data_IF_677557165983
#
_entry.id   IF_677557165983
#
_cell.length_a   1.000
_cell.length_b   1.000
_cell.length_c   1.000
_cell.angle_alpha   90.00
_cell.angle_beta   90.00
_cell.angle_gamma   90.00
#
_symmetry.space_group_name_H-M   'P 1'
#
loop_
_entity.id
_entity.type
_entity.pdbx_description
1 polymer ?
#
# COMPACT_ATOMS: atom_id res chain seq x y z
N UNK A 1 60.61 18.42 -23.34
CA UNK A 1 60.32 17.96 -24.48
C UNK A 1 59.26 17.29 -24.34
N UNK A 2 58.36 17.57 -24.85
CA UNK A 2 57.75 18.12 -26.07
C UNK A 2 57.71 16.78 -27.20
N UNK A 3 56.19 15.98 -26.87
CA UNK A 3 55.10 16.07 -28.28
C UNK A 3 54.15 15.47 -28.07
N UNK A 4 52.75 16.11 -27.49
CA UNK A 4 52.03 17.14 -28.61
C UNK A 4 50.87 16.04 -29.56
N UNK A 5 50.14 15.44 -29.21
CA UNK A 5 48.83 15.81 -30.11
C UNK A 5 48.08 14.94 -31.82
N UNK A 6 47.36 14.24 -31.57
CA UNK A 6 45.66 15.31 -31.82
C UNK A 6 44.81 15.05 -31.56
N UNK A 7 43.63 16.03 -30.75
CA UNK A 7 42.44 15.32 -31.06
C UNK A 7 41.91 15.27 -32.66
N UNK A 8 40.87 14.54 -32.66
CA UNK A 8 39.85 14.80 -34.11
C UNK A 8 38.94 15.31 -33.45
N UNK A 9 37.71 16.22 -34.36
CA UNK A 9 36.44 16.48 -33.69
C UNK A 9 35.76 16.16 -35.07
N UNK A 10 34.42 15.69 -34.88
CA UNK A 10 33.21 15.47 -35.70
C UNK A 10 31.51 15.99 -35.23
N UNK A 11 31.79 17.50 -35.85
CA UNK A 11 30.67 18.00 -35.73
C UNK A 11 29.89 17.10 -37.04
N UNK A 12 28.33 17.09 -37.19
CA UNK A 12 27.52 16.94 -37.57
C UNK A 12 26.07 16.51 -37.27
N UNK A 13 24.92 17.15 -37.60
CA UNK A 13 24.46 18.14 -37.93
C UNK A 13 23.07 17.97 -37.43
N UNK A 14 22.08 18.96 -37.24
CA UNK A 14 20.09 19.28 -37.68
C UNK A 14 19.66 18.14 -38.32
N UNK A 15 19.07 17.22 -37.24
CA UNK A 15 17.29 17.06 -37.69
C UNK A 15 16.50 18.21 -37.47
N UNK A 16 16.09 19.13 -36.92
CA UNK A 16 14.80 19.57 -36.78
C UNK A 16 13.57 19.24 -37.35
N UNK A 17 12.64 18.38 -36.65
CA UNK A 17 11.37 18.26 -36.81
C UNK A 17 10.37 18.65 -36.37
N UNK A 18 9.66 19.40 -36.68
CA UNK A 18 8.63 20.06 -36.32
C UNK A 18 7.58 19.47 -36.39
N UNK A 19 6.97 18.62 -34.89
CA UNK A 19 5.87 17.94 -35.28
C UNK A 19 5.39 18.65 -34.24
N UNK A 20 3.69 19.23 -34.51
CA UNK A 20 2.71 20.06 -34.19
C UNK A 20 2.05 19.11 -32.64
N UNK A 21 2.83 18.86 -31.60
CA UNK A 21 1.57 18.49 -30.37
C UNK A 21 0.72 19.45 -30.44
N UNK A 22 -0.36 18.64 -30.95
CA UNK A 22 -2.02 19.24 -30.27
C UNK A 22 -2.04 18.73 -29.08
N UNK A 23 -1.68 19.30 -28.30
CA UNK A 23 -2.10 18.85 -26.66
C UNK A 23 -3.41 18.51 -26.62
N UNK A 24 -3.85 17.36 -26.26
CA UNK A 24 -5.57 16.81 -25.98
C UNK A 24 -5.48 17.86 -24.63
N UNK A 25 -6.65 18.86 -24.92
CA UNK A 25 -7.43 19.59 -23.73
C UNK A 25 -7.99 18.27 -23.49
N UNK A 26 -7.44 18.06 -22.09
CA UNK A 26 -7.96 16.73 -21.15
C UNK A 26 -8.85 17.72 -20.28
N UNK A 27 -10.35 17.10 -20.01
CA UNK A 27 -10.62 17.98 -19.04
C UNK A 27 -10.13 17.79 -17.58
N UNK A 28 -10.08 18.89 -16.98
CA UNK A 28 -9.72 19.13 -15.93
C UNK A 28 -10.79 18.80 -14.86
N UNK A 29 -10.24 17.63 -14.31
CA UNK A 29 -11.00 16.49 -13.25
C UNK A 29 -11.20 17.88 -12.26
N UNK A 30 -11.61 18.93 -11.96
CA UNK A 30 -11.74 19.93 -10.75
C UNK A 30 -11.72 18.60 -9.55
N UNK A 31 -9.91 18.97 -9.11
CA UNK A 31 -9.72 18.08 -7.64
C UNK A 31 -11.65 18.49 -6.92
N UNK A 32 -11.91 17.18 -6.50
CA UNK A 32 -13.29 17.40 -5.51
C UNK A 32 -12.55 18.59 -4.25
N UNK A 33 -12.90 19.86 -4.26
CA UNK A 33 -12.49 20.87 -3.23
C UNK A 33 -12.42 20.47 -1.80
N UNK A 34 -11.63 19.88 -1.79
CA UNK A 34 -10.77 19.29 -0.09
C UNK A 34 -10.94 20.69 0.29
N UNK A 35 -12.30 20.79 1.25
CA UNK A 35 -12.92 22.30 2.09
C UNK A 35 -11.52 22.13 3.32
N UNK A 36 -11.01 22.66 3.00
CA UNK A 36 -9.70 22.26 4.35
C UNK A 36 -10.70 23.21 5.29
N UNK A 37 -10.60 21.95 6.13
CA UNK A 37 -11.54 22.17 7.12
C UNK A 37 -10.95 23.72 7.89
N UNK A 38 -11.33 24.64 8.17
CA UNK A 38 -11.27 26.13 8.62
C UNK A 38 -9.91 25.96 9.76
N UNK A 39 -8.77 25.41 9.63
CA UNK A 39 -8.07 25.51 11.04
C UNK A 39 -8.40 26.10 11.93
N UNK A 40 -9.43 25.58 12.97
CA UNK A 40 -9.46 26.77 14.34
C UNK A 40 -8.06 27.22 14.43
N UNK A 41 -8.24 28.90 14.19
CA UNK A 41 -7.17 29.89 13.89
C UNK A 41 -6.29 29.65 15.18
N UNK A 42 -5.42 29.25 15.31
CA UNK A 42 -4.52 28.61 16.34
C UNK A 42 -3.74 29.59 16.61
N UNK A 43 -3.88 30.34 17.39
CA UNK A 43 -2.84 31.34 17.76
C UNK A 43 -2.01 31.21 18.45
N UNK A 44 -0.60 30.90 17.93
CA UNK A 44 0.73 30.65 18.61
C UNK A 44 1.76 31.95 18.91
N UNK A 45 1.51 31.86 20.04
CA UNK A 45 2.51 33.46 20.28
C UNK A 45 3.94 32.78 20.52
N UNK A 46 5.02 33.73 19.46
CA UNK A 46 6.09 33.33 19.22
C UNK A 46 6.88 33.41 20.80
N UNK A 47 6.51 34.29 21.35
CA UNK A 47 7.27 34.76 22.68
C UNK A 47 7.20 33.60 23.59
N UNK A 48 6.07 33.11 23.49
CA UNK A 48 5.61 31.66 24.70
C UNK A 48 5.78 30.39 24.20
N UNK A 49 6.30 30.42 22.87
CA UNK A 49 6.94 29.26 21.98
C UNK A 49 8.29 29.09 22.79
N UNK A 50 9.15 30.53 22.83
CA UNK A 50 10.39 30.86 23.54
C UNK A 50 10.39 30.66 24.25
N UNK A 51 9.75 30.82 25.75
CA UNK A 51 9.49 30.52 26.66
C UNK A 51 9.48 29.29 27.00
N UNK A 52 8.52 28.56 26.71
CA UNK A 52 8.52 26.81 26.94
C UNK A 52 9.97 26.48 26.58
N UNK A 53 10.45 26.42 25.00
CA UNK A 53 11.61 25.82 25.08
C UNK A 53 12.98 26.27 25.94
N UNK A 54 12.61 27.44 26.66
CA UNK A 54 13.67 27.59 27.68
C UNK A 54 13.45 27.05 29.14
N UNK A 55 12.17 26.36 29.25
CA UNK A 55 11.95 25.88 29.98
C UNK A 55 12.13 24.14 30.10
N UNK A 56 11.71 23.39 28.78
CA UNK A 56 11.86 22.24 28.08
C UNK A 56 13.62 21.71 28.09
N UNK A 57 14.61 22.62 27.60
CA UNK A 57 15.50 22.50 28.03
C UNK A 57 16.26 23.50 28.54
N UNK A 58 16.33 23.51 30.14
CA UNK A 58 17.55 24.18 31.06
C UNK A 58 18.64 25.00 29.97
N UNK A 59 19.15 25.94 30.98
CA UNK A 59 20.58 26.38 30.26
C UNK A 59 21.33 25.24 30.04
N UNK A 60 22.01 25.51 28.56
CA UNK A 60 22.89 24.66 28.31
C UNK A 60 23.32 24.69 26.76
N UNK A 61 23.70 23.65 26.02
CA UNK A 61 23.77 23.25 24.70
C UNK A 61 23.07 23.23 23.74
N UNK A 62 22.22 22.11 24.61
CA UNK A 62 20.41 22.19 24.11
C UNK A 62 19.81 23.29 23.94
N UNK A 63 19.66 24.12 24.64
CA UNK A 63 18.81 25.11 24.98
C UNK A 63 18.76 26.08 23.54
N UNK A 64 20.48 26.30 23.56
CA UNK A 64 21.07 27.49 22.65
C UNK A 64 20.34 27.14 21.01
N UNK A 65 20.76 25.35 20.94
CA UNK A 65 20.54 24.70 19.42
C UNK A 65 18.85 24.69 19.33
N UNK A 66 18.31 24.36 20.16
CA UNK A 66 16.54 24.74 20.22
C UNK A 66 15.89 25.81 19.71
N UNK A 67 16.67 26.58 20.60
CA UNK A 67 16.22 28.38 20.33
C UNK A 67 17.38 28.98 19.03
N UNK A 68 18.02 28.61 18.86
CA UNK A 68 18.43 28.74 16.88
C UNK A 68 17.84 27.79 15.82
N UNK A 69 17.14 26.78 16.10
CA UNK A 69 16.00 26.19 15.29
C UNK A 69 15.01 27.21 15.40
N UNK A 70 14.57 27.18 16.34
CA UNK A 70 13.27 28.34 16.52
C UNK A 70 13.13 29.92 15.72
N UNK A 71 14.12 30.42 16.13
CA UNK A 71 14.68 31.54 15.35
C UNK A 71 14.62 31.58 14.19
N UNK A 72 15.22 30.09 13.18
CA UNK A 72 15.46 29.96 11.72
C UNK A 72 14.24 29.84 11.04
N UNK A 73 12.56 29.32 11.86
CA UNK A 73 11.30 29.02 11.77
C UNK A 73 11.05 30.12 11.60
N UNK A 74 11.04 31.47 12.88
CA UNK A 74 10.38 32.51 12.70
C UNK A 74 10.71 33.26 11.13
N UNK A 75 12.52 33.15 11.27
CA UNK A 75 12.89 33.95 9.66
C UNK A 75 12.71 33.90 8.08
N UNK A 76 12.16 32.28 8.63
CA UNK A 76 11.33 31.40 7.20
C UNK A 76 10.02 31.87 7.08
N UNK A 77 8.60 32.38 8.07
CA UNK A 77 7.73 33.23 8.03
C UNK A 77 7.80 34.17 8.06
N UNK A 78 8.51 35.16 8.38
CA UNK A 78 8.41 36.68 9.07
C UNK A 78 8.52 37.38 7.59
N UNK A 79 9.82 37.03 6.94
CA UNK A 79 10.88 37.59 5.89
C UNK A 79 10.69 36.75 4.49
N UNK A 80 10.05 35.81 4.59
CA UNK A 80 10.10 35.14 3.94
C UNK A 80 9.51 34.49 3.05
N UNK A 81 8.32 34.46 3.62
CA UNK A 81 6.74 33.98 3.42
C UNK A 81 7.14 32.56 2.96
N UNK A 82 8.21 31.73 3.71
CA UNK A 82 8.35 30.58 3.05
C UNK A 82 7.64 29.39 3.72
N UNK A 83 6.68 29.11 4.04
CA UNK A 83 5.90 28.41 4.60
C UNK A 83 6.11 26.50 4.53
N UNK A 84 6.44 26.30 3.44
CA UNK A 84 7.25 24.76 3.25
C UNK A 84 8.80 24.85 3.66
N UNK A 85 9.83 25.31 4.20
CA UNK A 85 10.89 25.44 4.50
C UNK A 85 10.56 25.68 6.14
N UNK A 86 9.75 26.83 6.63
CA UNK A 86 8.93 26.81 8.07
C UNK A 86 8.49 25.17 8.69
N UNK A 87 7.45 24.68 7.81
CA UNK A 87 7.15 23.16 8.15
C UNK A 87 8.37 22.48 8.55
N UNK A 88 9.55 22.48 7.30
CA UNK A 88 10.36 21.52 7.84
C UNK A 88 11.10 21.95 9.02
N UNK A 89 11.76 23.19 8.91
CA UNK A 89 12.50 23.58 10.39
C UNK A 89 11.56 23.70 11.82
N UNK A 90 10.71 23.44 11.98
CA UNK A 90 9.76 23.05 12.97
C UNK A 90 9.72 21.63 13.31
N UNK A 91 9.32 20.84 12.02
CA UNK A 91 9.63 19.41 12.28
C UNK A 91 11.23 19.01 12.43
N UNK A 92 11.86 19.55 12.39
CA UNK A 92 13.49 19.47 12.48
C UNK A 92 13.53 19.62 14.13
N UNK A 93 12.90 20.90 14.42
CA UNK A 93 13.15 20.65 15.63
C UNK A 93 12.37 20.11 16.90
N UNK A 94 11.39 19.67 16.55
CA UNK A 94 10.29 18.54 16.89
C UNK A 94 11.11 17.30 16.92
N UNK A 95 11.74 16.97 15.94
CA UNK A 95 12.82 15.91 15.86
C UNK A 95 13.98 15.63 16.44
N UNK A 96 14.35 16.75 17.24
CA UNK A 96 15.62 17.58 17.77
C UNK A 96 14.81 17.17 19.43
N UNK A 97 13.55 17.77 19.95
CA UNK A 97 12.89 17.46 21.00
C UNK A 97 13.11 16.13 21.56
N UNK A 98 12.36 14.85 20.61
CA UNK A 98 11.95 13.74 20.57
C UNK A 98 13.18 13.21 20.90
N UNK A 99 14.09 13.07 20.01
CA UNK A 99 15.36 12.31 20.31
C UNK A 99 16.30 13.06 22.07
N UNK A 100 16.12 14.17 22.51
CA UNK A 100 16.79 14.80 23.32
C UNK A 100 16.20 13.98 24.53
N UNK A 101 14.62 13.74 24.19
CA UNK A 101 13.96 13.44 25.60
C UNK A 101 14.10 11.75 25.56
N UNK A 102 13.89 11.18 24.52
CA UNK A 102 14.63 9.84 24.80
C UNK A 102 15.66 9.28 25.19
N UNK A 103 16.84 10.21 25.27
CA UNK A 103 18.22 10.59 25.90
C UNK A 103 17.99 10.99 27.71
N UNK A 104 16.99 11.42 27.58
CA UNK A 104 16.94 11.46 29.39
C UNK A 104 17.83 13.03 29.37
N UNK A 105 17.47 13.98 28.06
CA UNK A 105 17.51 15.68 28.49
C UNK A 105 16.69 16.23 28.77
N UNK A 106 15.28 15.84 28.14
CA UNK A 106 14.43 16.47 28.32
C UNK A 106 13.61 16.43 30.09
N UNK A 107 13.50 17.05 31.26
CA UNK A 107 13.07 16.36 32.05
C UNK A 107 12.00 17.04 32.50
N UNK A 108 10.82 17.61 31.83
CA UNK A 108 9.46 17.64 31.38
C UNK A 108 8.45 16.94 31.91
N UNK A 109 7.44 17.21 31.86
CA UNK A 109 6.08 16.09 32.27
C UNK A 109 5.82 16.41 30.60
N UNK A 110 4.61 15.44 30.35
CA UNK A 110 4.10 15.40 28.78
C UNK A 110 3.13 15.98 28.38
N UNK A 111 2.62 16.31 29.31
CA UNK A 111 1.21 17.64 29.19
C UNK A 111 2.42 18.95 28.54
N UNK A 112 3.55 19.34 29.04
CA UNK A 112 4.30 20.38 29.14
C UNK A 112 4.79 20.39 27.71
N UNK A 113 5.17 18.96 27.26
CA UNK A 113 5.84 18.56 25.72
C UNK A 113 4.91 18.98 24.82
N UNK A 114 3.77 17.87 25.65
CA UNK A 114 2.85 17.92 23.85
C UNK A 114 2.17 19.57 23.90
N UNK A 115 2.11 20.19 24.76
CA UNK A 115 1.38 21.47 24.89
C UNK A 115 2.36 22.49 23.72
N UNK A 116 3.74 22.30 24.04
CA UNK A 116 4.75 23.01 23.11
C UNK A 116 5.34 22.36 21.60
N UNK A 117 5.22 20.94 21.49
CA UNK A 117 4.92 20.29 20.29
C UNK A 117 3.57 21.26 19.49
N UNK A 118 2.49 21.11 20.22
CA UNK A 118 1.22 21.42 19.95
C UNK A 118 1.51 23.11 19.20
N UNK A 119 1.93 23.86 19.93
CA UNK A 119 2.23 25.09 19.47
C UNK A 119 3.20 25.35 18.33
N UNK A 120 3.90 24.55 18.15
CA UNK A 120 4.86 24.99 17.36
C UNK A 120 4.54 24.28 15.32
N UNK A 121 3.64 23.16 15.96
CA UNK A 121 2.96 22.68 14.76
C UNK A 121 1.68 23.98 14.54
N UNK A 122 0.84 24.35 15.22
CA UNK A 122 -0.04 25.88 15.17
C UNK A 122 0.71 26.52 14.18
N UNK A 123 1.86 27.28 15.09
CA UNK A 123 2.84 27.80 14.34
C UNK A 123 2.81 28.22 12.77
N UNK A 124 3.21 27.12 12.30
CA UNK A 124 3.61 26.51 11.07
C UNK A 124 2.16 25.93 10.16
N UNK A 125 0.85 25.87 11.03
CA UNK A 125 -0.17 25.46 10.05
C UNK A 125 -0.20 23.88 9.80
N UNK A 126 0.30 23.03 10.77
CA UNK A 126 0.64 21.55 11.09
C UNK A 126 -0.56 21.71 11.65
N UNK A 127 -1.38 19.80 11.91
CA UNK A 127 -1.99 19.39 12.95
C UNK A 127 -1.12 18.84 14.01
N UNK A 128 -2.26 18.65 14.91
CA UNK A 128 -1.48 18.74 16.78
C UNK A 128 -1.38 17.61 16.83
N UNK A 129 -0.75 17.33 17.76
CA UNK A 129 -0.45 15.65 18.51
C UNK A 129 -1.09 15.73 19.81
N UNK A 130 -1.26 14.16 20.16
CA UNK A 130 -1.92 13.91 21.46
C UNK A 130 -1.06 13.35 22.20
N UNK A 131 0.37 12.77 22.51
CA UNK A 131 1.00 12.35 22.96
C UNK A 131 2.72 12.33 22.29
N UNK A 132 3.30 12.39 23.01
CA UNK A 132 4.56 12.92 22.69
C UNK A 132 5.53 11.42 22.35
N UNK A 133 4.89 10.31 23.28
CA UNK A 133 5.56 9.03 23.67
C UNK A 133 4.79 8.42 22.08
N UNK A 134 3.63 8.72 21.26
CA UNK A 134 3.08 8.19 20.38
C UNK A 134 3.25 9.28 19.12
N UNK A 135 4.09 10.03 19.18
CA UNK A 135 4.85 10.48 17.98
C UNK A 135 6.09 10.60 17.14
N UNK A 136 6.04 10.23 16.01
CA UNK A 136 7.54 10.14 15.62
C UNK A 136 7.65 11.25 14.22
N UNK A 137 8.92 10.74 13.93
CA UNK A 137 9.15 12.10 12.78
C UNK A 137 9.64 10.86 11.34
N UNK A 138 9.43 10.38 10.02
CA UNK A 138 9.81 10.28 8.80
C UNK A 138 10.14 11.11 8.21
N UNK A 139 11.83 10.91 7.75
CA UNK A 139 12.16 11.89 7.01
C UNK A 139 12.06 11.04 5.22
N UNK A 140 12.54 11.84 4.19
CA UNK A 140 12.96 11.35 2.66
C UNK A 140 13.91 10.58 2.85
N UNK A 141 14.25 9.45 2.40
CA UNK A 141 15.37 8.76 2.30
C UNK A 141 15.43 8.06 3.36
N UNK A 142 14.69 8.26 4.84
CA UNK A 142 15.23 6.58 5.56
C UNK A 142 14.59 5.64 5.44
N UNK A 143 15.76 4.36 5.74
CA UNK A 143 15.66 3.21 5.56
C UNK A 143 14.29 2.96 6.06
N UNK A 144 13.94 1.49 6.07
CA UNK A 144 12.66 0.89 6.63
C UNK A 144 12.99 1.30 8.18
N UNK A 145 12.07 1.87 9.07
CA UNK A 145 11.37 2.18 10.30
C UNK A 145 10.13 1.46 10.73
N UNK A 146 10.38 1.09 11.90
CA UNK A 146 9.28 0.98 12.99
C UNK A 146 8.91 1.75 13.84
N UNK A 147 7.85 2.13 14.27
CA UNK A 147 7.62 2.62 15.39
C UNK A 147 6.43 1.65 16.32
N UNK A 148 6.36 1.51 17.50
CA UNK A 148 5.18 1.03 18.16
C UNK A 148 4.74 1.89 19.17
N UNK A 149 3.72 1.84 19.39
CA UNK A 149 3.25 2.95 20.54
C UNK A 149 3.40 2.42 22.11
N UNK A 150 3.45 3.32 22.73
CA UNK A 150 3.85 3.05 24.59
C UNK A 150 2.97 2.18 25.31
N UNK A 151 1.89 2.06 24.87
CA UNK A 151 1.02 0.14 25.36
C UNK A 151 1.55 -1.09 24.54
N UNK A 152 2.39 -0.53 23.22
CA UNK A 152 2.93 -1.83 22.46
C UNK A 152 1.79 -2.51 21.66
N UNK A 153 0.17 -2.25 21.82
CA UNK A 153 -0.67 -2.58 21.12
C UNK A 153 -0.69 -2.34 19.96
N UNK A 154 -0.36 -1.52 19.03
CA UNK A 154 0.05 -1.17 18.21
C UNK A 154 1.26 -0.73 17.43
N UNK A 155 1.43 -1.04 16.09
CA UNK A 155 2.61 -0.54 15.61
C UNK A 155 2.63 -0.44 13.57
N UNK A 156 3.40 0.44 13.19
CA UNK A 156 3.47 1.03 11.97
C UNK A 156 4.98 0.87 11.53
N UNK A 157 5.43 0.42 10.25
CA UNK A 157 6.54 0.05 9.09
C UNK A 157 6.45 0.69 8.52
N UNK A 158 7.03 1.56 8.35
CA UNK A 158 7.26 2.46 6.90
C UNK A 158 8.04 1.75 6.07
N UNK A 159 8.27 1.76 4.97
CA UNK A 159 9.31 0.57 3.67
C UNK A 159 10.07 2.01 3.36
N UNK A 160 11.07 1.76 3.12
CA UNK A 160 12.20 2.90 2.54
C UNK A 160 12.00 3.54 1.79
N UNK A 161 12.48 5.19 2.08
CA UNK A 161 11.91 6.08 1.28
C UNK A 161 10.15 6.31 1.23
N UNK A 162 9.71 6.03 2.20
CA UNK A 162 8.21 5.94 2.20
C UNK A 162 7.65 7.63 1.83
N UNK A 163 8.06 8.45 2.68
CA UNK A 163 7.81 10.00 2.40
C UNK A 163 8.52 10.89 1.39
N UNK A 164 7.75 11.51 0.76
CA UNK A 164 8.25 12.78 0.00
C UNK A 164 8.84 13.75 0.55
N UNK A 165 8.53 14.18 1.97
CA UNK A 165 8.52 15.59 2.76
C UNK A 165 8.65 14.81 4.85
N UNK A 166 9.44 15.69 5.34
CA UNK A 166 9.19 15.11 6.63
C UNK A 166 8.00 15.61 7.09
N UNK A 167 7.93 13.99 7.62
CA UNK A 167 6.36 13.52 7.88
C UNK A 167 6.40 13.73 9.98
N UNK A 168 5.47 14.79 10.43
CA UNK A 168 4.51 13.65 11.53
C UNK A 168 4.10 12.63 11.84
N UNK A 169 4.53 11.21 12.50
CA UNK A 169 3.60 10.55 12.61
C UNK A 169 3.01 10.49 14.03
N UNK A 170 1.84 10.21 14.25
CA UNK A 170 0.86 9.78 15.32
C UNK A 170 0.40 8.68 15.52
N UNK A 171 0.03 8.18 16.44
CA UNK A 171 -0.89 7.11 17.14
C UNK A 171 -1.89 7.30 17.63
N UNK A 172 -3.52 7.27 18.08
CA UNK A 172 -4.09 7.46 19.16
C UNK A 172 -5.36 6.62 19.28
N UNK A 173 -4.74 5.95 20.68
CA UNK A 173 -6.32 4.86 20.87
C UNK A 173 -7.44 5.62 21.01
N UNK A 174 -8.34 5.15 19.68
CA UNK A 174 -9.41 5.57 19.68
C UNK A 174 -10.34 4.60 20.20
N UNK A 175 -11.85 4.98 20.26
CA UNK A 175 -12.68 4.34 20.75
C UNK A 175 -13.51 3.10 20.06
N UNK A 176 -13.73 1.80 20.47
CA UNK A 176 -14.05 0.92 19.55
C UNK A 176 -15.37 1.91 18.63
N UNK A 177 -16.11 2.69 18.94
CA UNK A 177 -16.99 2.96 18.23
C UNK A 177 -16.63 3.54 16.79
N UNK A 178 -15.79 4.02 16.56
CA UNK A 178 -14.75 4.54 15.51
C UNK A 178 -14.57 3.95 14.16
N UNK A 179 -15.26 2.74 14.17
CA UNK A 179 -15.05 1.83 13.20
C UNK A 179 -16.52 1.72 12.86
N UNK A 180 -17.44 2.08 11.73
CA UNK A 180 -18.50 1.99 11.53
C UNK A 180 -18.57 0.86 10.63
N UNK A 181 -18.79 0.18 11.38
CA UNK A 181 -18.45 -1.34 10.43
C UNK A 181 -19.42 -2.17 11.12
N UNK A 182 -20.86 -3.48 10.61
CA UNK A 182 -21.27 -4.45 10.74
C UNK A 182 -20.57 -5.84 11.63
N UNK A 183 -19.33 -6.06 10.78
CA UNK A 183 -18.08 -6.90 11.17
C UNK A 183 -17.97 -7.01 12.84
N UNK A 184 -17.74 -7.91 13.14
CA UNK A 184 -17.66 -8.00 14.55
C UNK A 184 -15.87 -7.42 15.36
N UNK A 185 -15.90 -7.05 16.02
CA UNK A 185 -14.70 -5.40 16.55
C UNK A 185 -14.07 -6.19 17.72
N UNK A 186 -12.78 -6.20 17.46
CA UNK A 186 -11.69 -6.54 18.73
C UNK A 186 -11.16 -5.10 19.16
N UNK A 187 -11.62 -4.28 20.57
CA UNK A 187 -12.01 -2.70 20.38
C UNK A 187 -10.71 -2.43 20.46
N UNK A 188 -9.36 -2.46 20.54
CA UNK A 188 -8.28 -1.79 20.10
C UNK A 188 -7.92 -1.61 18.48
N UNK A 189 -8.97 0.00 18.87
CA UNK A 189 -8.68 0.55 17.29
C UNK A 189 -8.19 1.83 18.01
N UNK A 190 -6.64 1.90 16.32
CA UNK A 190 -6.06 3.20 16.63
C UNK A 190 -6.01 3.86 15.43
N UNK A 191 -6.07 5.21 15.57
CA UNK A 191 -5.70 6.38 14.51
C UNK A 191 -4.51 6.55 14.41
N UNK A 192 -4.08 6.24 13.45
CA UNK A 192 -3.01 6.62 12.86
C UNK A 192 -2.87 8.03 11.78
N UNK A 193 -1.98 8.95 12.00
CA UNK A 193 -2.04 10.01 11.60
C UNK A 193 -0.91 10.39 10.69
N UNK A 194 -1.03 11.00 9.46
CA UNK A 194 0.55 11.78 8.69
C UNK A 194 0.20 13.06 8.71
N UNK A 195 0.84 13.54 9.42
CA UNK A 195 1.03 15.49 9.22
C UNK A 195 2.32 16.43 8.32
N UNK A 196 2.27 16.59 7.34
CA UNK A 196 1.12 16.73 6.44
C UNK A 196 0.64 15.08 6.21
N UNK A 197 -0.40 15.44 5.29
CA UNK A 197 -1.48 14.62 5.38
C UNK A 197 -1.51 14.40 3.85
N UNK A 198 -0.92 13.03 2.68
CA UNK A 198 -0.85 13.11 1.73
C UNK A 198 1.07 12.82 1.49
N UNK A 199 1.29 12.70 2.16
CA UNK A 199 3.32 12.93 2.60
C UNK A 199 3.52 11.18 1.57
N UNK A 200 3.11 10.28 2.19
CA UNK A 200 3.03 8.79 1.81
C UNK A 200 3.59 8.52 0.53
N UNK A 201 4.04 8.43 -0.36
CA UNK A 201 5.21 8.35 -2.08
C UNK A 201 4.03 7.28 -2.27
N UNK A 202 3.22 7.54 -3.72
CA UNK A 202 2.67 6.66 -4.89
C UNK A 202 3.47 5.39 -5.11
N UNK A 203 2.54 4.42 -4.47
CA UNK A 203 3.00 2.88 -4.60
C UNK A 203 3.57 2.44 -3.14
N UNK A 204 4.00 3.64 -1.97
CA UNK A 204 4.71 3.02 -0.74
C UNK A 204 3.46 2.82 -0.19
N UNK A 205 3.24 1.31 0.81
CA UNK A 205 2.05 0.91 1.71
C UNK A 205 2.83 1.22 2.85
N UNK A 206 2.47 1.45 4.51
CA UNK A 206 2.60 1.20 5.38
C UNK A 206 2.41 -0.24 5.63
N UNK A 207 2.83 -1.57 6.19
CA UNK A 207 2.16 -2.29 7.55
C UNK A 207 2.06 -1.84 8.47
N UNK A 208 0.91 -2.09 9.34
CA UNK A 208 0.50 -1.41 10.87
C UNK A 208 -0.42 -3.44 11.17
N UNK A 209 0.03 -2.96 12.57
CA UNK A 209 -0.04 -4.51 13.51
C UNK A 209 -0.91 -3.63 14.19
N UNK A 210 -2.01 -4.35 14.52
CA UNK A 210 -2.82 -4.08 16.29
C UNK A 210 -3.09 -5.42 16.78
N UNK A 211 -3.14 -5.26 17.96
CA UNK A 211 -3.49 -6.26 18.86
C UNK A 211 -4.93 -6.31 19.32
N UNK A 212 -5.74 -7.66 19.17
CA UNK A 212 -6.53 -7.46 19.54
C UNK A 212 -6.94 -7.09 20.89
N UNK A 213 -8.00 -7.11 21.86
CA UNK A 213 -8.56 -6.95 23.22
C UNK A 213 -8.67 -8.87 23.13
N UNK A 214 -7.37 -8.82 24.64
CA UNK A 214 -8.04 -10.13 25.41
C UNK A 214 -9.53 -10.16 25.67
N UNK A 215 -10.05 -9.18 26.50
CA UNK A 215 -10.90 -9.31 26.89
C UNK A 215 -12.81 -9.86 26.05
N UNK A 216 -11.99 -9.63 24.62
CA UNK A 216 -12.89 -10.29 23.80
C UNK A 216 -13.18 -11.32 23.54
N UNK A 217 -11.93 -12.02 23.79
CA UNK A 217 -12.26 -13.83 23.72
C UNK A 217 -12.59 -14.56 25.10
N UNK A 218 -13.35 -13.43 26.14
CA UNK A 218 -13.80 -14.28 27.25
C UNK A 218 -15.14 -15.00 26.98
N UNK A 219 -15.62 -15.00 26.04
CA UNK A 219 -16.96 -16.03 26.05
C UNK A 219 -16.23 -16.61 24.45
N UNK A 220 -15.10 -16.27 23.79
CA UNK A 220 -14.98 -17.76 22.73
C UNK A 220 -14.07 -19.11 23.12
N UNK A 221 -14.85 -20.27 23.19
CA UNK A 221 -14.34 -21.72 23.87
C UNK A 221 -12.54 -21.55 23.48
N UNK A 222 -12.33 -22.21 24.11
CA UNK A 222 -10.85 -21.87 24.29
C UNK A 222 -10.45 -23.25 22.74
N UNK A 223 -10.55 -23.84 22.38
CA UNK A 223 -10.48 -24.64 21.44
C UNK A 223 -10.61 -24.24 20.18
N UNK A 224 -11.54 -23.12 19.83
CA UNK A 224 -11.69 -22.03 19.02
C UNK A 224 -11.06 -20.55 18.74
N UNK A 225 -10.51 -20.57 20.05
CA UNK A 225 -9.69 -18.68 19.65
C UNK A 225 -8.84 -19.18 19.11
N UNK A 226 -7.82 -20.39 18.53
CA UNK A 226 -6.92 -19.74 17.35
C UNK A 226 -7.26 -19.87 16.53
N UNK A 227 -8.50 -20.30 15.63
CA UNK A 227 -9.09 -20.54 14.77
C UNK A 227 -9.99 -18.70 14.50
N UNK A 228 -10.02 -18.05 15.83
CA UNK A 228 -11.05 -16.84 15.23
C UNK A 228 -9.15 -15.78 15.42
N UNK A 229 -8.37 -16.02 15.63
CA UNK A 229 -7.30 -15.55 15.72
C UNK A 229 -6.84 -15.05 14.44
N UNK A 230 -6.41 -16.94 14.04
CA UNK A 230 -6.22 -17.04 12.44
C UNK A 230 -6.87 -15.95 11.07
N UNK A 231 -7.98 -16.09 11.76
CA UNK A 231 -8.89 -15.31 10.38
C UNK A 231 -9.19 -13.84 10.89
N UNK A 232 -8.64 -13.20 11.70
CA UNK A 232 -9.08 -12.02 11.91
C UNK A 232 -7.66 -11.31 10.66
N UNK A 233 -8.55 -10.00 10.31
CA UNK A 233 -8.12 -9.58 9.92
C UNK A 233 -8.08 -7.48 10.20
N UNK A 234 -6.91 -6.81 9.27
CA UNK A 234 -7.00 -5.30 10.28
C UNK A 234 -8.18 -4.66 9.28
N UNK A 235 -9.01 -4.02 9.37
CA UNK A 235 -10.06 -3.13 9.01
C UNK A 235 -9.94 -1.62 9.20
N UNK A 236 -9.80 -0.91 8.31
CA UNK A 236 -10.02 0.60 8.57
C UNK A 236 -10.97 1.66 7.85
N UNK A 237 -11.26 2.81 8.31
CA UNK A 237 -12.54 3.94 8.58
C UNK A 237 -11.93 4.10 7.56
N UNK A 238 -12.74 4.16 6.27
CA UNK A 238 -11.75 5.34 5.24
C UNK A 238 -12.61 6.75 5.05
N UNK A 239 -13.85 6.63 5.17
CA UNK A 239 -14.72 7.97 5.41
C UNK A 239 -15.52 7.83 6.32
N UNK A 240 -16.26 8.49 7.09
CA UNK A 240 -17.89 8.09 8.28
C UNK A 240 -18.64 7.18 7.52
N UNK A 241 -18.55 6.77 6.50
CA UNK A 241 -19.85 5.65 5.94
C UNK A 241 -19.00 4.04 5.22
N UNK A 242 -17.34 4.25 4.03
CA UNK A 242 -17.04 3.49 3.88
C UNK A 242 -15.61 2.71 4.48
N UNK A 243 -16.24 1.74 4.92
CA UNK A 243 -15.01 0.50 5.40
C UNK A 243 -14.61 -0.34 4.83
N UNK A 244 -12.98 -0.43 4.72
CA UNK A 244 -12.22 -1.22 4.12
C UNK A 244 -11.67 -2.56 4.77
N UNK A 245 -11.12 -3.73 4.19
CA UNK A 245 -10.74 -4.92 4.79
C UNK A 245 -9.56 -4.39 4.39
N UNK A 246 -8.20 -4.68 5.19
CA UNK A 246 -6.96 -4.43 4.41
C UNK A 246 -6.31 -6.18 4.26
N UNK A 247 -5.73 -6.45 3.12
CA UNK A 247 -4.99 -7.91 2.97
C UNK A 247 -4.26 -7.88 4.36
N UNK A 248 -3.85 -9.31 4.65
CA UNK A 248 -3.39 -9.83 5.97
C UNK A 248 -2.04 -9.82 5.13
N UNK A 249 -1.13 -9.41 6.21
CA UNK A 249 0.29 -9.42 6.24
C UNK A 249 0.45 -9.73 7.46
N UNK A 250 1.96 -10.31 7.54
CA UNK A 250 2.97 -10.90 8.58
C UNK A 250 3.21 -10.02 9.67
N UNK A 251 3.10 -9.83 10.50
CA UNK A 251 3.67 -8.60 11.28
C UNK A 251 5.00 -8.60 11.65
N UNK A 252 5.75 -7.72 10.65
CA UNK A 252 7.26 -7.75 10.98
C UNK A 252 8.02 -7.82 12.51
N UNK A 253 9.18 -8.97 12.06
CA UNK A 253 9.68 -9.20 13.57
C UNK A 253 10.25 -8.03 14.36
N UNK A 254 10.24 -6.57 13.70
CA UNK A 254 10.52 -5.59 14.59
C UNK A 254 9.35 -4.96 15.18
N UNK A 255 8.32 -5.19 14.68
CA UNK A 255 7.02 -4.78 15.33
C UNK A 255 6.85 -5.18 16.52
N UNK A 256 7.43 -5.05 17.69
CA UNK A 256 7.48 -5.87 18.79
C UNK A 256 5.98 -5.81 19.55
N UNK A 257 4.70 -6.23 19.39
CA UNK A 257 3.45 -5.39 19.76
C UNK A 257 3.55 -6.90 21.04
N UNK A 258 3.17 -6.38 22.28
CA UNK A 258 2.42 -6.44 23.61
C UNK A 258 0.86 -6.97 23.98
N UNK A 259 0.57 -7.99 23.02
CA UNK A 259 -1.10 -7.87 23.17
C UNK A 259 -2.15 -8.91 23.86
N UNK A 260 -1.19 -8.32 25.39
CA UNK A 260 -1.95 -8.95 25.88
C UNK A 260 -1.51 -10.61 26.07
N UNK A 261 -1.75 -11.62 27.31
CA UNK A 261 -2.30 -12.70 27.87
C UNK A 261 -3.56 -13.25 26.83
N UNK A 262 -3.77 -13.74 25.92
CA UNK A 262 -4.92 -14.10 25.63
C UNK A 262 -5.20 -15.62 26.23
N UNK A 263 -5.93 -15.82 27.50
CA UNK A 263 -5.83 -17.13 28.21
C UNK A 263 -5.98 -18.42 27.15
N UNK A 264 -4.99 -19.35 27.88
CA UNK A 264 -5.03 -20.14 26.81
C UNK A 264 -4.01 -20.98 25.76
N UNK A 265 -3.02 -19.54 25.39
CA UNK A 265 -1.38 -19.94 25.07
C UNK A 265 -0.87 -20.52 25.65
N UNK A 266 -1.40 -20.25 26.98
CA UNK A 266 -0.12 -21.17 27.89
C UNK A 266 -0.35 -22.55 27.92
N UNK A 267 -1.11 -23.19 28.10
CA UNK A 267 -1.86 -24.58 28.54
C UNK A 267 -2.53 -25.23 27.22
N UNK A 268 -2.38 -25.84 26.34
CA UNK A 268 -2.43 -26.63 25.10
C UNK A 268 -1.33 -27.50 26.05
N UNK A 269 -1.86 -28.37 27.12
CA UNK A 269 -1.61 -29.87 27.94
C UNK A 269 -0.12 -30.21 26.84
N UNK A 270 1.60 -29.72 27.90
CA UNK A 270 2.44 -30.37 27.57
C UNK A 270 2.17 -31.49 28.69
N UNK A 271 2.13 -32.61 28.30
CA UNK A 271 2.13 -34.02 28.28
C UNK A 271 3.01 -34.23 29.34
N UNK A 272 3.30 -34.39 30.19
CA UNK A 272 4.67 -35.06 30.92
C UNK A 272 5.97 -35.99 30.30
N UNK A 273 5.35 -37.00 29.34
CA UNK A 273 5.53 -37.80 28.45
C UNK A 273 6.85 -36.75 27.35
N UNK A 274 5.96 -35.35 27.25
CA UNK A 274 7.04 -34.84 25.42
C UNK A 274 7.87 -33.95 26.41
N UNK A 275 7.88 -33.73 27.60
CA UNK A 275 8.92 -32.71 28.53
C UNK A 275 9.99 -33.87 28.66
N UNK A 276 10.28 -34.79 28.39
CA UNK A 276 10.97 -35.97 28.43
C UNK A 276 11.52 -36.25 27.52
N UNK A 277 10.71 -36.19 26.48
CA UNK A 277 10.92 -36.53 25.26
C UNK A 277 12.11 -35.52 24.58
N UNK A 278 11.74 -34.30 24.98
CA UNK A 278 12.62 -33.07 24.42
C UNK A 278 13.97 -32.75 25.30
N UNK A 279 13.77 -33.11 26.44
CA UNK A 279 14.71 -33.15 27.23
C UNK A 279 15.93 -34.53 26.44
N UNK A 280 15.39 -35.51 26.04
CA UNK A 280 16.58 -36.65 25.66
C UNK A 280 16.91 -36.23 24.51
N UNK A 281 16.04 -35.61 23.62
CA UNK A 281 16.45 -35.10 22.19
C UNK A 281 17.44 -34.34 22.32
N UNK A 282 17.07 -33.06 23.14
CA UNK A 282 17.87 -32.36 23.41
C UNK A 282 19.62 -32.57 23.78
N UNK A 283 19.73 -33.44 24.92
CA UNK A 283 21.23 -34.39 25.35
C UNK A 283 21.84 -34.88 24.04
N UNK A 284 20.90 -35.44 23.00
CA UNK A 284 21.82 -36.29 22.21
C UNK A 284 22.16 -35.61 20.90
N UNK A 285 21.33 -34.82 20.57
CA UNK A 285 21.60 -33.85 18.71
C UNK A 285 22.26 -32.50 19.06
N UNK A 286 23.75 -32.38 18.06
CA UNK A 286 24.11 -30.96 18.26
C UNK A 286 22.93 -30.27 17.35
N UNK A 287 22.48 -28.95 19.08
CA UNK A 287 21.48 -28.06 18.23
C UNK A 287 22.07 -27.56 17.26
N UNK A 288 21.28 -27.87 15.92
CA UNK A 288 21.24 -27.29 14.72
C UNK A 288 20.57 -25.93 15.34
N UNK A 289 20.68 -24.77 15.03
CA UNK A 289 20.22 -23.70 15.21
C UNK A 289 18.58 -23.32 14.33
N UNK A 290 18.02 -24.28 14.53
CA UNK A 290 16.55 -24.52 14.28
C UNK A 290 15.82 -23.72 14.85
N UNK A 291 14.96 -22.95 14.54
CA UNK A 291 14.16 -21.95 14.77
C UNK A 291 13.49 -21.69 16.77
N UNK A 292 14.36 -21.27 17.15
CA UNK A 292 13.87 -20.04 18.21
C UNK A 292 12.24 -20.23 17.71
N UNK A 293 11.38 -20.63 18.42
CA UNK A 293 10.05 -20.51 18.48
C UNK A 293 9.62 -18.96 17.71
N UNK A 294 9.47 -18.16 16.93
CA UNK A 294 9.11 -17.69 16.71
C UNK A 294 7.54 -17.30 16.77
N UNK A 295 6.92 -18.50 17.39
CA UNK A 295 5.53 -18.83 17.80
C UNK A 295 4.97 -18.48 18.96
N UNK A 296 5.44 -17.54 19.87
CA UNK A 296 4.76 -17.61 21.15
C UNK A 296 4.99 -15.74 21.63
N UNK A 297 4.46 -14.99 20.66
CA UNK A 297 3.75 -13.72 21.27
C UNK A 297 3.22 -12.24 20.62
N UNK A 298 4.23 -12.73 19.22
CA UNK A 298 3.67 -11.64 18.66
C UNK A 298 1.61 -12.06 18.10
N UNK A 299 0.77 -11.69 18.90
CA UNK A 299 -0.43 -12.00 18.96
C UNK A 299 -1.41 -11.36 18.13
N UNK A 300 -0.52 -10.36 17.27
CA UNK A 300 -1.44 -8.91 16.30
C UNK A 300 -1.73 -9.00 14.79
N UNK A 301 -2.60 -8.84 14.85
CA UNK A 301 -3.05 -8.83 12.73
C UNK A 301 -2.84 -7.73 12.50
N UNK A 302 -2.03 -7.92 11.31
CA UNK A 302 -1.18 -7.35 10.54
C UNK A 302 -1.76 -6.77 8.96
N UNK A 303 -1.92 -5.46 8.23
CA UNK A 303 -2.28 -4.82 7.21
C UNK A 303 -1.63 -4.14 6.53
N UNK A 304 -1.40 -4.04 5.21
CA UNK A 304 -0.75 -3.16 4.34
C UNK A 304 -1.91 -1.84 4.43
N UNK A 305 -1.57 -0.70 4.23
CA UNK A 305 -2.05 0.84 4.14
C UNK A 305 -1.08 1.87 3.52
N UNK A 306 -2.24 2.12 2.92
CA UNK A 306 -2.04 4.05 2.02
C UNK A 306 -2.43 4.79 2.76
N UNK A 307 -3.87 4.47 3.27
CA UNK A 307 -4.16 5.94 3.77
C UNK A 307 -4.48 5.75 5.51
N UNK A 308 -4.49 6.50 5.99
CA UNK A 308 -4.55 6.91 7.56
C UNK A 308 -5.83 6.99 8.14
N UNK A 309 -6.06 6.56 8.56
CA UNK A 309 -7.45 6.46 9.21
C UNK A 309 -7.66 5.22 10.47
N UNK A 310 -8.68 5.07 11.47
CA UNK A 310 -8.92 4.15 12.76
C UNK A 310 -8.36 2.70 11.95
N UNK A 311 -8.03 2.15 12.51
CA UNK A 311 -7.44 0.77 11.76
C UNK A 311 -7.54 0.00 12.98
N UNK A 312 -8.17 -1.14 12.77
CA UNK A 312 -8.61 -2.21 14.57
C UNK A 312 -9.23 -3.33 13.40
N UNK A 313 -8.54 -4.35 14.45
CA UNK A 313 -8.86 -6.38 14.28
C UNK A 313 -10.93 -6.36 14.12
N UNK A 314 -10.66 -6.79 12.56
CA UNK A 314 -12.39 -7.64 12.75
C UNK A 314 -11.89 -8.75 12.16
N UNK A 315 -13.47 -9.52 12.29
CA UNK A 315 -13.60 -10.69 12.39
C UNK A 315 -14.89 -10.81 10.71
N UNK A 316 -14.01 -11.24 9.66
CA UNK A 316 -15.01 -10.86 8.52
C UNK A 316 -15.87 -12.15 8.35
N UNK A 317 -15.93 -13.16 9.07
CA UNK A 317 -16.72 -14.47 9.60
C UNK A 317 -17.91 -14.35 10.53
N UNK A 318 -17.82 -13.63 11.26
CA UNK A 318 -18.89 -13.44 12.28
C UNK A 318 -19.50 -11.77 11.94
N UNK A 319 -20.83 -12.62 11.06
CA UNK A 319 -21.70 -11.32 10.78
C UNK A 319 -22.57 -10.83 11.93
N UNK A 320 -22.54 -9.45 12.53
CA UNK A 320 -23.06 -9.05 13.92
C UNK A 320 -24.89 -9.17 13.17
N UNK A 321 -25.63 -9.50 13.80
CA UNK A 321 -26.96 -9.59 13.71
C UNK A 321 -27.91 -8.20 13.46
N UNK A 322 -26.93 -7.42 13.06
CA UNK A 322 -27.81 -6.09 13.19
C UNK A 322 -28.54 -5.49 11.78
N UNK A 323 -29.22 -4.83 11.55
CA UNK A 323 -30.37 -4.98 10.34
C UNK A 323 -29.77 -2.73 10.45
N UNK A 324 -29.42 -3.27 9.01
CA UNK A 324 -29.14 -1.62 8.72
C UNK A 324 -27.77 -1.46 7.82
N UNK A 325 -27.37 -2.36 6.74
CA UNK A 325 -26.20 -1.74 5.82
C UNK A 325 -26.18 -2.34 4.27
N UNK A 326 -25.94 -1.04 3.02
CA UNK A 326 -26.59 -1.92 1.57
C UNK A 326 -25.58 -2.55 1.34
N UNK A 327 -25.51 -3.52 1.38
CA UNK A 327 -24.02 -4.40 0.32
C UNK A 327 -23.55 -3.99 -0.95
N UNK A 328 -23.66 -2.74 -1.19
CA UNK A 328 -23.21 -2.66 -2.31
C UNK A 328 -21.55 -2.29 -2.45
N UNK A 329 -20.87 -1.99 -1.42
CA UNK A 329 -19.65 -1.54 -1.09
C UNK A 329 -18.72 -2.19 0.10
N UNK A 330 -19.57 -3.92 -0.17
CA UNK A 330 -18.52 -4.81 0.57
C UNK A 330 -17.95 -5.92 -0.24
N UNK A 331 -17.77 -5.66 -1.51
CA UNK A 331 -16.46 -6.57 -2.07
C UNK A 331 -15.46 -5.67 -2.53
N UNK A 332 -14.90 -6.58 -1.39
CA UNK A 332 -13.25 -6.73 -1.47
C UNK A 332 -13.44 -6.38 -3.11
N UNK A 333 -12.49 -5.21 -3.57
CA UNK A 333 -12.15 -5.06 -5.01
C UNK A 333 -12.15 -6.48 -5.65
N UNK A 334 -13.32 -6.84 -6.54
CA UNK A 334 -13.89 -8.17 -7.22
C UNK A 334 -12.91 -8.18 -8.26
N UNK A 335 -11.70 -8.25 -8.31
CA UNK A 335 -10.67 -8.88 -9.26
C UNK A 335 -10.86 -9.54 -9.92
N UNK A 336 -11.09 -9.04 -10.90
CA UNK A 336 -12.56 -9.63 -12.14
C UNK A 336 -11.14 -10.98 -12.58
N UNK A 337 -11.64 -11.87 -12.39
CA UNK A 337 -11.08 -13.37 -12.59
C UNK A 337 -11.11 -13.10 -14.33
N UNK A 338 -10.05 -12.81 -15.25
CA UNK A 338 -9.76 -13.87 -16.29
C UNK A 338 -9.92 -15.16 -16.80
N UNK A 339 -10.57 -15.86 -17.03
CA UNK A 339 -10.40 -16.91 -17.60
C UNK A 339 -10.70 -17.02 -19.58
N UNK A 340 -9.10 -17.71 -20.15
CA UNK A 340 -9.50 -17.58 -20.99
C UNK A 340 -9.52 -19.53 -21.37
N UNK A 341 -9.96 -20.23 -22.28
CA UNK A 341 -10.12 -21.62 -22.75
C UNK A 341 -8.52 -22.14 -23.36
N UNK A 342 -7.27 -22.14 -22.98
CA UNK A 342 -6.17 -22.22 -23.52
C UNK A 342 -6.34 -23.25 -25.01
N UNK A 343 -6.01 -22.71 -26.56
CA UNK A 343 -6.46 -23.34 -28.00
C UNK A 343 -4.96 -23.44 -28.16
N UNK A 344 -4.73 -24.40 -29.21
CA UNK A 344 -3.94 -24.38 -30.32
C UNK A 344 -4.65 -24.48 -31.59
N UNK A 345 -4.31 -23.40 -32.25
CA UNK A 345 -4.66 -23.00 -33.59
C UNK A 345 -3.83 -23.46 -34.99
N UNK A 346 -4.29 -24.45 -36.02
CA UNK A 346 -3.71 -24.86 -37.11
C UNK A 346 -3.94 -24.13 -38.27
N UNK A 347 -3.28 -23.56 -39.30
CA UNK A 347 -4.18 -22.99 -40.61
C UNK A 347 -2.91 -23.28 -40.83
N UNK A 348 -3.69 -23.55 -42.66
CA UNK A 348 -2.70 -23.23 -43.80
C UNK A 348 -2.17 -21.58 -43.90
N UNK A 349 -1.05 -21.27 -44.11
CA UNK A 349 -0.73 -19.67 -44.79
C UNK A 349 -1.33 -19.45 -46.43
N UNK A 350 -1.54 -18.13 -46.24
CA UNK A 350 -2.80 -17.58 -46.96
C UNK A 350 -4.34 -17.72 -46.22
N UNK A 351 -4.62 -18.71 -45.72
CA UNK A 351 -5.85 -18.68 -45.13
C UNK A 351 -6.57 -18.13 -43.81
N UNK A 352 -7.47 -17.55 -44.16
CA UNK A 352 -8.17 -17.12 -42.91
C UNK A 352 -9.45 -17.91 -42.08
N UNK A 353 -9.14 -17.82 -40.48
CA UNK A 353 -10.46 -18.33 -40.47
C UNK A 353 -11.06 -17.45 -39.76
N UNK A 354 -12.65 -17.94 -39.73
CA UNK A 354 -13.72 -16.55 -39.00
C UNK A 354 -14.66 -17.31 -38.21
N UNK A 355 -14.60 -18.44 -37.87
CA UNK A 355 -15.32 -19.31 -37.04
C UNK A 355 -15.57 -19.36 -35.64
N UNK A 356 -16.43 -19.78 -35.19
CA UNK A 356 -16.76 -19.72 -33.57
C UNK A 356 -15.64 -20.25 -32.41
N UNK A 357 -15.20 -20.81 -33.00
CA UNK A 357 -13.89 -21.61 -32.37
C UNK A 357 -12.25 -21.09 -32.05
N UNK A 358 -12.28 -19.55 -32.50
CA UNK A 358 -11.19 -18.99 -32.35
C UNK A 358 -11.28 -18.38 -30.64
N UNK A 359 -10.16 -18.05 -30.41
CA UNK A 359 -9.97 -17.54 -29.11
C UNK A 359 -11.07 -16.57 -28.11
N UNK A 360 -11.53 -17.24 -27.28
CA UNK A 360 -12.71 -16.86 -25.81
C UNK A 360 -11.81 -16.43 -24.80
N UNK A 361 -12.36 -14.76 -24.27
CA UNK A 361 -12.10 -14.02 -22.79
C UNK A 361 -13.35 -14.33 -22.65
N UNK A 362 -13.25 -15.34 -21.21
CA UNK A 362 -14.51 -14.32 -20.09
C UNK A 362 -14.18 -13.97 -19.13
N UNK A 363 -14.74 -13.34 -19.04
CA UNK A 363 -14.35 -12.03 -17.97
C UNK A 363 -15.75 -12.68 -16.85
N UNK A 364 -15.10 -12.65 -15.18
CA UNK A 364 -15.99 -13.00 -14.42
C UNK A 364 -15.55 -12.26 -13.51
N UNK A 365 -16.33 -11.99 -12.03
CA UNK A 365 -16.37 -11.40 -10.66
C UNK A 365 -15.22 -12.67 -10.13
N UNK A 366 -14.52 -12.40 -8.95
CA UNK A 366 -14.26 -13.63 -8.69
C UNK A 366 -15.48 -14.56 -7.90
N UNK A 367 -16.70 -13.96 -7.85
CA UNK A 367 -17.63 -14.95 -7.65
C UNK A 367 -18.19 -15.66 -8.93
N UNK A 368 -17.53 -15.42 -9.81
CA UNK A 368 -18.35 -16.26 -11.01
C UNK A 368 -18.89 -15.27 -12.00
N UNK A 369 -19.62 -13.93 -11.32
CA UNK A 369 -20.63 -13.25 -11.92
C UNK A 369 -19.94 -12.54 -13.15
N UNK A 370 -20.88 -12.86 -14.75
CA UNK A 370 -20.18 -12.44 -15.92
C UNK A 370 -20.07 -10.31 -16.62
N UNK A 371 -19.02 -10.31 -16.64
CA UNK A 371 -19.05 -8.85 -17.10
C UNK A 371 -19.02 -8.52 -18.49
N UNK A 372 -20.14 -7.87 -18.46
CA UNK A 372 -20.53 -7.46 -19.39
C UNK A 372 -20.17 -5.87 -20.30
N UNK A 373 -19.47 -5.44 -21.42
CA UNK A 373 -19.19 -3.74 -21.83
C UNK A 373 -17.67 -3.65 -21.65
N UNK A 374 -17.07 -4.99 -21.45
CA UNK A 374 -15.54 -4.75 -21.26
C UNK A 374 -14.96 -4.47 -22.60
N UNK A 375 -14.04 -3.85 -22.66
CA UNK A 375 -13.57 -3.26 -24.37
C UNK A 375 -12.03 -4.42 -23.92
N UNK A 376 -11.63 -5.07 -25.38
CA UNK A 376 -11.29 -6.10 -25.32
C UNK A 376 -9.65 -5.91 -26.41
N UNK A 377 -8.71 -4.99 -26.25
CA UNK A 377 -8.21 -5.40 -27.90
C UNK A 377 -6.98 -6.70 -28.02
N UNK A 378 -7.39 -7.28 -28.99
CA UNK A 378 -6.12 -8.32 -29.32
C UNK A 378 -5.27 -7.91 -30.44
N UNK A 379 -3.89 -8.22 -30.12
CA UNK A 379 -2.60 -8.64 -30.99
C UNK A 379 -2.57 -9.70 -31.28
N UNK A 380 -1.57 -9.87 -32.29
CA UNK A 380 -0.41 -11.18 -32.69
C UNK A 380 0.40 -10.89 -32.78
N UNK A 381 2.02 -11.41 -31.99
CA UNK A 381 3.23 -11.05 -31.90
C UNK A 381 3.87 -12.20 -32.42
N UNK A 382 4.94 -12.11 -33.08
CA UNK A 382 6.07 -13.37 -33.26
C UNK A 382 6.61 -13.23 -31.63
N UNK A 383 7.07 -14.86 -31.35
CA UNK A 383 7.16 -15.23 -29.91
C UNK A 383 8.93 -15.14 -30.35
N UNK A 384 9.82 -14.15 -29.82
CA UNK A 384 10.91 -14.23 -29.56
C UNK A 384 12.07 -15.38 -29.69
N UNK A 385 11.37 -16.51 -29.32
CA UNK A 385 12.10 -17.74 -28.55
C UNK A 385 11.62 -18.86 -29.87
N UNK A 386 10.77 -18.68 -30.17
CA UNK A 386 10.49 -19.50 -31.85
C UNK A 386 10.69 -19.10 -33.14
N UNK A 387 11.44 -19.93 -33.68
CA UNK A 387 11.96 -20.09 -35.32
C UNK A 387 11.20 -20.86 -36.00
N UNK A 388 10.87 -20.84 -37.10
CA UNK A 388 10.22 -20.01 -37.91
C UNK A 388 9.46 -18.87 -37.02
N UNK A 389 9.89 -17.53 -37.27
CA UNK A 389 8.67 -16.40 -36.71
C UNK A 389 7.48 -16.28 -37.92
N UNK A 390 5.98 -16.57 -37.69
CA UNK A 390 5.08 -16.70 -37.72
C UNK A 390 4.65 -15.12 -37.78
N UNK A 391 3.70 -14.35 -39.30
CA UNK A 391 2.91 -13.19 -39.49
C UNK A 391 1.45 -13.26 -39.65
N UNK A 392 1.50 -14.19 -38.18
CA UNK A 392 -0.39 -14.51 -39.03
C UNK A 392 -0.68 -13.41 -38.07
N UNK A 393 -2.13 -12.65 -37.88
CA UNK A 393 -2.53 -11.40 -37.80
C UNK A 393 -3.96 -11.54 -37.57
N UNK A 394 -4.82 -11.10 -36.25
CA UNK A 394 -5.72 -10.59 -35.87
C UNK A 394 -6.55 -9.52 -36.92
N UNK A 395 -7.31 -9.87 -37.58
CA UNK A 395 -8.07 -9.19 -38.78
C UNK A 395 -9.53 -8.14 -37.74
N UNK A 396 -9.43 -8.18 -36.51
CA UNK A 396 -10.42 -7.72 -35.99
C UNK A 396 -10.03 -7.45 -34.21
N UNK A 397 -8.88 -6.61 -34.10
CA UNK A 397 -8.18 -6.22 -33.16
C UNK A 397 -9.71 -5.90 -31.95
N UNK A 398 -10.15 -5.17 -32.04
CA UNK A 398 -11.28 -4.38 -30.91
C UNK A 398 -12.86 -5.68 -30.51
N UNK A 399 -12.73 -5.89 -29.75
CA UNK A 399 -14.42 -7.13 -29.06
C UNK A 399 -14.19 -6.00 -28.16
N UNK A 400 -16.05 -6.10 -27.43
CA UNK A 400 -16.62 -5.79 -26.40
C UNK A 400 -17.03 -7.25 -25.79
N UNK A 401 -16.96 -7.69 -24.77
CA UNK A 401 -17.59 -8.39 -23.94
C UNK A 401 -18.73 -8.08 -23.89
N UNK A 402 -19.95 -9.86 -24.34
CA UNK A 402 -20.98 -9.83 -24.54
C UNK A 402 -22.17 -9.88 -22.89
N UNK A 403 -22.99 -10.08 -22.83
CA UNK A 403 -23.84 -10.40 -22.37
C UNK A 403 -23.64 -11.44 -20.86
N UNK A 404 -22.63 -11.97 -21.87
CA UNK A 404 -22.30 -13.68 -21.25
C UNK A 404 -20.66 -13.03 -20.35
N UNK A 405 -20.29 -11.65 -20.68
CA UNK A 405 -18.92 -11.68 -20.43
C UNK A 405 -17.56 -11.87 -21.40
N UNK A 406 -18.27 -12.34 -22.22
CA UNK A 406 -17.29 -13.27 -23.23
C UNK A 406 -16.79 -12.27 -24.63
N UNK A 407 -15.69 -12.24 -24.87
CA UNK A 407 -15.00 -11.70 -26.13
C UNK A 407 -14.10 -12.26 -26.79
N UNK A 408 -14.63 -12.58 -28.07
CA UNK A 408 -13.70 -13.91 -28.71
C UNK A 408 -13.03 -12.91 -30.05
N UNK A 409 -11.99 -13.45 -30.67
CA UNK A 409 -11.30 -13.58 -31.85
C UNK A 409 -12.49 -13.28 -32.95
N UNK A 410 -12.50 -12.48 -33.89
CA UNK A 410 -13.32 -12.62 -35.25
C UNK A 410 -12.36 -12.89 -36.16
N UNK A 411 -11.37 -12.92 -36.26
CA UNK A 411 -10.81 -13.46 -37.16
C UNK A 411 -9.41 -13.83 -36.49
N UNK A 412 -8.95 -14.51 -37.88
CA UNK A 412 -7.49 -15.05 -37.51
C UNK A 412 -6.60 -15.65 -39.17
N UNK A 413 -5.89 -14.35 -39.61
CA UNK A 413 -5.33 -14.34 -40.84
C UNK A 413 -3.91 -15.50 -40.22
N UNK A 414 -3.55 -16.66 -41.12
CA UNK A 414 -2.46 -17.42 -40.58
C UNK A 414 -1.17 -16.53 -41.41
N UNK A 415 -1.04 -15.38 -42.16
CA UNK A 415 -0.04 -15.06 -42.56
C UNK A 415 0.24 -15.63 -44.41
N UNK A 416 1.08 -15.02 -44.13
CA UNK A 416 2.15 -15.63 -45.76
C UNK A 416 3.08 -16.60 -45.57
N UNK A 417 3.25 -17.68 -46.67
CA UNK A 417 4.22 -18.76 -47.23
C UNK A 417 5.63 -18.04 -46.66
N UNK A 418 5.97 -19.36 -45.22
CA UNK A 418 7.32 -19.39 -44.97
C UNK A 418 7.89 -19.83 -46.14
N UNK A 419 9.38 -19.73 -46.00
CA UNK A 419 10.74 -20.96 -46.41
C UNK A 419 10.40 -22.23 -45.28
N UNK A 420 9.88 -22.12 -44.04
CA UNK A 420 10.12 -23.17 -43.17
C UNK A 420 8.55 -23.97 -43.01
N UNK A 421 8.51 -24.96 -42.89
CA UNK A 421 6.77 -25.75 -43.17
C UNK A 421 6.03 -25.48 -41.93
N UNK A 422 6.38 -24.69 -40.66
CA UNK A 422 5.86 -24.43 -39.47
C UNK A 422 6.09 -23.00 -38.75
N UNK A 423 5.07 -22.39 -39.00
CA UNK A 423 5.89 -20.70 -38.57
C UNK A 423 4.69 -20.70 -37.12
N UNK A 424 5.47 -20.17 -35.67
CA UNK A 424 4.30 -19.73 -34.97
C UNK A 424 4.10 -18.34 -34.44
N UNK A 425 3.09 -17.71 -34.02
CA UNK A 425 2.36 -16.60 -33.41
C UNK A 425 1.63 -16.63 -32.47
N UNK A 426 1.88 -15.86 -31.71
CA UNK A 426 1.10 -15.50 -29.99
C UNK A 426 0.59 -14.42 -29.81
N UNK A 427 -1.00 -15.08 -29.73
CA UNK A 427 -2.29 -14.00 -29.27
C UNK A 427 -2.18 -13.13 -28.44
N UNK A 428 -2.46 -12.14 -28.23
CA UNK A 428 -2.16 -11.34 -26.89
C UNK A 428 -3.67 -10.64 -26.78
N UNK A 429 -4.82 -10.30 -25.46
CA UNK A 429 -5.46 -9.57 -25.37
C UNK A 429 -5.29 -9.05 -24.39
N UNK A 430 -5.60 -7.33 -24.19
CA UNK A 430 -5.56 -6.18 -23.40
C UNK A 430 -6.98 -5.73 -23.36
N UNK A 431 -7.60 -5.03 -22.23
CA UNK A 431 -8.72 -4.94 -21.29
C UNK A 431 -8.84 -3.16 -21.35
N UNK A 432 -10.09 -3.03 -21.64
CA UNK A 432 -10.46 -1.60 -20.95
C UNK A 432 -11.81 -1.43 -20.67
N UNK A 433 -11.70 -0.42 -19.18
CA UNK A 433 -13.22 -0.83 -18.86
C UNK A 433 -14.18 -0.41 -19.49
N UNK A 434 -15.82 -0.99 -19.15
CA UNK A 434 -16.63 -0.35 -19.77
C UNK A 434 -17.25 1.16 -19.47
N UNK A 435 -17.20 2.35 -20.89
CA UNK A 435 -17.94 3.61 -19.80
C UNK A 435 -19.31 3.52 -19.18
N UNK A 436 -19.10 4.32 -18.22
CA UNK A 436 -19.71 4.04 -17.20
C UNK A 436 -19.56 3.39 -15.90
N UNK A 437 -18.38 2.77 -15.67
CA UNK A 437 -18.03 2.40 -14.64
C UNK A 437 -16.79 3.39 -13.95
N UNK A 438 -16.88 4.47 -14.01
CA UNK A 438 -16.10 5.66 -14.20
C UNK A 438 -17.24 6.90 -13.18
N UNK A 439 -17.99 6.62 -12.93
CA UNK A 439 -18.79 7.51 -12.10
C UNK A 439 -19.34 7.07 -10.76
N UNK A 440 -18.32 7.30 -9.33
CA UNK A 440 -18.72 6.97 -8.20
C UNK A 440 -17.39 6.34 -7.47
N UNK A 441 -16.27 6.28 -7.90
CA UNK A 441 -15.57 5.83 -7.42
C UNK A 441 -13.82 5.30 -8.23
N UNK A 442 -12.60 5.45 -8.16
CA UNK A 442 -11.78 5.35 -9.62
C UNK A 442 -11.95 3.33 -8.66
N UNK A 443 -12.65 2.80 -9.46
CA UNK A 443 -12.09 1.17 -9.76
C UNK A 443 -11.09 0.75 -10.39
N UNK A 444 -9.58 1.20 -10.53
CA UNK A 444 -8.73 0.73 -11.07
C UNK A 444 -8.64 -0.66 -11.47
N UNK A 445 -9.09 -1.23 -11.92
CA UNK A 445 -9.22 -2.45 -12.42
C UNK A 445 -7.33 -2.74 -13.01
N UNK A 446 -6.58 -2.44 -12.00
CA UNK A 446 -5.44 -2.80 -12.97
C UNK A 446 -5.11 -4.22 -13.04
N UNK A 447 -5.13 -4.86 -14.55
CA UNK A 447 -4.91 -6.01 -14.73
C UNK A 447 -3.44 -6.00 -15.20
N UNK A 448 -2.22 -6.79 -13.89
CA UNK A 448 -1.23 -6.97 -14.05
C UNK A 448 -1.72 -8.86 -14.95
N UNK A 449 -1.79 -8.77 -16.43
CA UNK A 449 -1.70 -10.09 -17.31
C UNK A 449 -0.17 -10.47 -16.98
N UNK A 450 0.16 -11.56 -15.83
CA UNK A 450 0.53 -12.29 -15.68
C UNK A 450 0.41 -13.60 -16.94
N UNK A 451 1.40 -13.18 -18.20
CA UNK A 451 1.44 -13.89 -19.48
C UNK A 451 0.36 -14.92 -19.66
N UNK A 452 -0.33 -14.29 -20.21
CA UNK A 452 -1.33 -15.53 -21.86
C UNK A 452 -0.59 -15.74 -22.80
N UNK A 453 -0.13 -16.67 -22.97
CA UNK A 453 0.55 -17.05 -24.88
C UNK A 453 0.07 -18.04 -25.02
N UNK A 454 -0.60 -18.17 -25.95
CA UNK A 454 -1.04 -18.65 -27.47
C UNK A 454 -0.04 -19.03 -28.42
N UNK A 455 -0.07 -20.37 -29.17
CA UNK A 455 0.79 -20.59 -30.21
C UNK A 455 -0.12 -21.19 -31.17
N UNK A 456 0.00 -20.33 -32.51
CA UNK A 456 -0.59 -20.51 -33.47
C UNK A 456 0.51 -21.13 -34.30
N UNK A 457 -0.33 -22.11 -35.06
CA UNK A 457 0.88 -22.89 -36.46
C UNK A 457 0.67 -22.88 -37.78
N UNK A 458 1.18 -22.32 -38.21
CA UNK A 458 0.63 -21.93 -39.86
C UNK A 458 1.55 -22.64 -40.45
N UNK A 459 1.81 -23.57 -41.50
CA UNK A 459 1.50 -24.90 -42.31
C UNK A 459 1.78 -23.84 -43.90
N UNK A 460 2.98 -24.71 -44.40
CA UNK A 460 3.11 -23.82 -45.89
C UNK A 460 3.05 -25.37 -46.68
N UNK A 461 2.40 -24.87 -47.67
CA UNK A 461 2.47 -26.44 -48.62
C UNK A 461 3.40 -26.04 -49.08
N UNK A 462 4.75 -27.23 -48.84
CA UNK A 462 5.94 -27.63 -50.37
C UNK A 462 5.30 -27.66 -51.48
N UNK A 463 5.79 -26.86 -52.38
CA UNK A 463 5.53 -26.47 -53.68
C UNK A 463 6.47 -28.00 -54.33
#
# INVERSE_FOLDING_TARGET
>A
MFSRRPLIPCLLALWAVSACSSEPTSPSLADPAQTVASVATCQADPAQIESLLRTVFATGPNASSALGKWTNVIKQIDRKNNLPVAQDRVLDLIDFMLKKRAQGQVIIDDATLTNLINQLLCYVGLGGIQSPNDTWIVNPGDPVQTFVTADGQSGIQFPTSAVGARTVVTAVRSTAAALVTDLDKYPYVYDWNLSPSGTLLNGAKATVGVCPDPASFADVPTAERQAVLDRLVLGHQRTATAFEVLAQVPIPAAMVLSCGEIPDQASASRGLFRDITDRVVDWILPQPVMAAAVRLRTGGVGGNTSEFSPLGPVDPQLRGGGVGGNTSEFSRLDVASVSMVPGSYTGAAGTRRTSGDLPTVTITTRRGTLIPGVGVTWSAEAPATQRPVGNAYVCGADAVTNSFGTASVTCLDFGTKYHDPVAYTKIRATFTAPAGLQAGGAVVITFEPSFLTWLVESYGTAD
#
